data_IF_762876010184
#
_entry.id   IF_762876010184
#
_cell.length_a   1.000
_cell.length_b   1.000
_cell.length_c   1.000
_cell.angle_alpha   90.00
_cell.angle_beta   90.00
_cell.angle_gamma   90.00
#
_symmetry.space_group_name_H-M   'P 1'
#
loop_
_entity.id
_entity.type
_entity.pdbx_description
1 polymer ?
#
# COMPACT_ATOMS: atom_id res chain seq x y z
N UNK A 1 2.09 -7.50 -13.12
CA UNK A 1 3.67 -7.93 -12.41
C UNK A 1 3.59 -7.03 -11.46
N UNK A 2 4.92 -6.99 -10.52
CA UNK A 2 5.04 -5.95 -9.92
C UNK A 2 5.67 -5.03 -10.29
N UNK A 3 6.75 -5.22 -11.60
CA UNK A 3 7.17 -4.30 -12.54
C UNK A 3 6.49 -3.12 -13.34
N UNK A 4 5.42 -4.17 -14.02
CA UNK A 4 4.12 -3.61 -14.84
C UNK A 4 3.35 -2.60 -14.03
N UNK A 5 2.86 -2.93 -12.49
CA UNK A 5 2.73 -1.93 -11.80
C UNK A 5 3.60 -0.52 -11.03
N UNK A 6 5.11 -0.61 -11.15
CA UNK A 6 6.03 0.18 -10.97
C UNK A 6 6.00 1.18 -12.29
N UNK A 7 5.63 0.57 -13.33
CA UNK A 7 6.21 1.14 -14.76
C UNK A 7 4.81 2.53 -15.09
N UNK A 8 3.13 1.21 -14.41
CA UNK A 8 1.80 2.20 -14.70
C UNK A 8 2.15 3.86 -13.39
N UNK A 9 2.38 3.36 -12.30
CA UNK A 9 2.76 4.44 -11.03
C UNK A 9 3.41 5.34 -11.90
N UNK A 10 4.73 5.21 -12.11
CA UNK A 10 5.86 6.26 -12.48
C UNK A 10 5.38 6.83 -14.16
N UNK A 11 4.37 6.33 -14.79
CA UNK A 11 3.80 6.61 -15.80
C UNK A 11 2.86 7.62 -15.47
N UNK A 12 2.04 7.63 -14.73
CA UNK A 12 0.64 8.07 -13.87
C UNK A 12 1.13 9.29 -13.21
N UNK A 13 1.63 8.85 -11.94
CA UNK A 13 2.24 9.72 -10.98
C UNK A 13 3.35 10.48 -10.97
N UNK A 14 4.26 9.51 -11.39
CA UNK A 14 5.81 9.88 -11.62
C UNK A 14 6.07 10.52 -12.60
N UNK A 15 5.26 10.69 -13.85
CA UNK A 15 4.76 11.45 -15.16
C UNK A 15 4.37 12.87 -14.91
N UNK A 16 3.01 13.41 -13.63
CA UNK A 16 2.80 14.51 -13.49
C UNK A 16 4.08 15.43 -12.70
N UNK A 17 4.25 14.53 -11.63
CA UNK A 17 5.58 14.90 -11.07
C UNK A 17 6.59 15.50 -11.67
N UNK A 18 6.83 14.81 -12.60
CA UNK A 18 8.35 15.00 -13.62
C UNK A 18 7.67 16.50 -14.77
N UNK A 19 6.85 16.47 -14.55
CA UNK A 19 6.18 17.66 -15.92
C UNK A 19 5.90 18.49 -14.78
N UNK A 20 5.67 18.35 -13.82
CA UNK A 20 5.33 20.14 -12.74
C UNK A 20 6.89 20.65 -12.44
N UNK A 21 7.41 19.45 -11.74
CA UNK A 21 8.98 19.82 -11.81
C UNK A 21 9.76 20.36 -13.20
N UNK A 22 9.83 19.80 -13.83
CA UNK A 22 10.75 20.12 -15.48
C UNK A 22 9.82 21.41 -15.50
N UNK A 23 9.05 21.99 -15.32
CA UNK A 23 7.92 23.04 -15.76
C UNK A 23 8.29 24.06 -14.37
N UNK A 24 8.49 23.79 -13.34
CA UNK A 24 9.40 24.83 -12.29
C UNK A 24 10.73 25.02 -12.69
N UNK A 25 11.66 24.05 -13.17
CA UNK A 25 12.89 24.37 -13.69
C UNK A 25 13.70 25.04 -14.53
N UNK A 26 12.61 24.96 -15.64
CA UNK A 26 12.08 25.65 -16.64
C UNK A 26 12.31 27.17 -16.78
N UNK A 27 11.88 27.66 -15.03
CA UNK A 27 11.95 28.94 -14.96
C UNK A 27 12.76 29.42 -13.74
N UNK A 28 13.61 28.21 -12.85
CA UNK A 28 14.63 28.43 -12.05
C UNK A 28 15.83 29.60 -12.21
N UNK A 29 16.35 29.97 -11.62
CA UNK A 29 17.76 30.90 -12.01
C UNK A 29 18.42 29.73 -11.33
N UNK A 30 18.57 28.92 -10.54
CA UNK A 30 19.41 28.00 -9.88
C UNK A 30 18.98 26.74 -10.11
N UNK A 31 20.00 25.60 -10.04
CA UNK A 31 19.46 23.86 -10.11
C UNK A 31 18.79 23.61 -11.22
N UNK A 32 19.09 24.55 -12.30
CA UNK A 32 18.59 24.24 -13.68
C UNK A 32 19.21 22.79 -14.37
N UNK A 33 20.36 22.24 -13.88
CA UNK A 33 20.80 20.90 -14.64
C UNK A 33 20.55 20.33 -13.39
N UNK A 34 19.78 20.06 -12.28
CA UNK A 34 20.04 19.21 -11.22
C UNK A 34 18.77 18.33 -11.75
N UNK A 35 19.05 16.67 -12.27
CA UNK A 35 18.32 15.81 -12.15
C UNK A 35 17.66 15.40 -10.70
N UNK A 36 16.27 16.00 -10.79
CA UNK A 36 15.25 15.54 -9.58
C UNK A 36 14.43 14.36 -10.15
N UNK A 37 14.49 13.89 -11.20
CA UNK A 37 14.02 12.32 -11.69
C UNK A 37 13.87 11.49 -10.48
N UNK A 38 15.19 10.93 -10.22
CA UNK A 38 15.03 9.45 -9.40
C UNK A 38 14.44 10.04 -7.97
N UNK A 39 14.05 11.50 -7.22
CA UNK A 39 13.39 11.67 -6.65
C UNK A 39 11.81 11.47 -6.58
N UNK A 40 11.49 12.52 -7.52
CA UNK A 40 10.15 12.49 -7.79
C UNK A 40 9.39 11.10 -8.57
N UNK A 41 10.27 10.34 -9.17
CA UNK A 41 9.97 8.80 -9.41
C UNK A 41 9.57 8.16 -7.83
N UNK A 42 10.53 8.14 -6.88
CA UNK A 42 10.39 7.53 -5.58
C UNK A 42 9.34 8.05 -4.76
N UNK A 43 9.30 9.79 -4.94
CA UNK A 43 7.87 9.54 -4.16
C UNK A 43 6.78 9.37 -4.65
N UNK A 44 6.62 9.75 -6.32
CA UNK A 44 5.40 9.16 -7.04
C UNK A 44 4.90 7.37 -6.85
N UNK A 45 5.74 6.24 -6.55
CA UNK A 45 5.87 5.09 -6.20
C UNK A 45 5.34 5.14 -5.05
N UNK A 46 6.45 5.90 -3.58
CA UNK A 46 5.99 6.00 -2.02
C UNK A 46 4.17 6.24 -2.03
N UNK A 47 3.95 7.53 -2.72
CA UNK A 47 2.54 7.88 -2.47
C UNK A 47 1.57 6.92 -2.87
N UNK A 48 1.68 6.19 -4.51
CA UNK A 48 0.81 5.71 -5.10
C UNK A 48 0.41 3.81 -3.98
N UNK A 49 2.09 3.26 -3.54
CA UNK A 49 1.99 2.20 -2.59
C UNK A 49 1.36 2.34 -1.35
N UNK A 50 1.82 3.47 -0.61
CA UNK A 50 0.91 4.14 0.66
C UNK A 50 -0.50 3.88 0.39
N UNK A 51 -0.95 4.61 -0.14
CA UNK A 51 -2.58 4.48 -0.73
C UNK A 51 -3.29 3.59 -0.53
N UNK A 52 -2.29 2.28 -1.58
CA UNK A 52 -3.25 0.83 -1.28
C UNK A 52 -2.98 0.09 -0.11
N UNK A 53 -1.62 0.62 0.45
CA UNK A 53 -2.23 0.25 1.56
C UNK A 53 -2.60 0.31 2.68
N UNK A 54 -3.12 1.46 2.91
CA UNK A 54 -3.88 2.55 3.67
C UNK A 54 -5.29 1.70 3.34
N UNK A 55 -5.70 1.66 2.28
CA UNK A 55 -7.19 1.46 1.46
C UNK A 55 -7.36 -0.03 2.00
N UNK A 56 -6.36 -0.71 2.18
CA UNK A 56 -6.62 -2.46 2.52
C UNK A 56 -6.24 -2.84 3.65
N UNK A 57 -5.72 -1.81 4.32
CA UNK A 57 -5.34 -2.31 5.91
C UNK A 57 -6.17 -1.82 7.02
N UNK A 58 -6.86 -0.58 6.96
CA UNK A 58 -7.68 -0.22 8.07
C UNK A 58 -9.22 -0.14 7.91
N UNK A 59 -9.49 -0.92 9.02
CA UNK A 59 -10.68 -1.26 9.23
C UNK A 59 -11.97 -0.53 9.76
N UNK A 60 -10.92 0.65 10.99
CA UNK A 60 -11.90 1.60 11.38
C UNK A 60 -11.33 3.07 11.48
N UNK A 61 -10.34 3.42 10.36
CA UNK A 61 -10.03 4.58 9.53
C UNK A 61 -11.40 4.76 8.30
N UNK A 62 -11.77 3.94 8.10
CA UNK A 62 -12.98 3.71 7.12
C UNK A 62 -14.29 3.68 7.06
N UNK A 63 -14.52 3.78 8.96
CA UNK A 63 -16.22 4.09 9.66
C UNK A 63 -16.75 4.83 9.23
N UNK A 64 -16.35 5.78 8.07
CA UNK A 64 -17.49 7.35 7.15
C UNK A 64 -16.96 7.08 6.27
N UNK A 65 -16.05 6.07 5.16
CA UNK A 65 -16.19 6.05 4.01
C UNK A 65 -15.59 4.91 3.46
N UNK A 66 -15.98 3.91 2.46
CA UNK A 66 -15.19 2.92 1.68
C UNK A 66 -14.27 2.41 1.61
N UNK A 67 -14.80 1.39 2.61
CA UNK A 67 -13.45 -0.20 2.94
C UNK A 67 -13.17 -0.66 1.81
N UNK A 68 -11.90 -0.67 1.51
CA UNK A 68 -11.15 -1.82 0.60
C UNK A 68 -12.04 -1.91 -0.72
N UNK A 69 -11.88 -0.44 -0.90
CA UNK A 69 -12.45 -0.26 -2.75
C UNK A 69 -11.60 -0.43 -3.80
N UNK A 70 -10.33 -1.24 -3.71
CA UNK A 70 -9.43 -1.38 -4.67
C UNK A 70 -10.24 -2.84 -5.12
N UNK A 71 -10.67 -3.37 -3.92
CA UNK A 71 -11.88 -4.80 -4.36
C UNK A 71 -13.06 -4.58 -5.21
N UNK A 72 -13.73 -3.34 -4.41
CA UNK A 72 -15.16 -3.00 -5.51
C UNK A 72 -14.96 -2.34 -6.78
N UNK A 73 -13.58 -2.01 -7.05
CA UNK A 73 -13.29 -1.60 -8.39
C UNK A 73 -12.40 -2.52 -9.18
N UNK A 74 -12.00 -3.46 -8.41
CA UNK A 74 -11.27 -4.89 -9.37
C UNK A 74 -10.08 -4.39 -9.66
N UNK A 75 -9.37 -3.38 -8.89
CA UNK A 75 -7.78 -2.60 -9.08
C UNK A 75 -6.73 -3.89 -8.18
N UNK A 76 -5.90 -4.05 -9.26
CA UNK A 76 -4.59 -5.04 -8.99
C UNK A 76 -3.62 -3.64 -8.46
N UNK A 77 -3.95 -3.63 -7.35
CA UNK A 77 -3.16 -2.82 -6.49
C UNK A 77 -2.09 -3.06 -5.86
N UNK A 78 -0.77 -2.95 -5.18
CA UNK A 78 0.77 -3.37 -5.28
C UNK A 78 0.44 -4.38 -4.30
N UNK A 79 -0.39 -4.56 -2.87
CA UNK A 79 -0.56 -6.19 -1.99
C UNK A 79 -1.24 -6.96 -3.00
N UNK A 80 -2.53 -6.75 -3.47
CA UNK A 80 -3.15 -8.00 -4.33
C UNK A 80 -2.58 -8.25 -5.22
N UNK A 81 -1.16 -7.64 -6.05
CA UNK A 81 -0.61 -8.15 -7.07
C UNK A 81 0.51 -9.37 -6.76
N UNK A 82 0.98 -8.93 -5.04
CA UNK A 82 1.83 -9.35 -4.56
C UNK A 82 1.09 -10.82 -4.35
N UNK A 83 0.36 -10.62 -3.41
CA UNK A 83 -0.82 -11.63 -2.97
C UNK A 83 -0.99 -12.84 -3.79
N UNK A 84 -1.64 -12.45 -5.47
CA UNK A 84 -1.93 -13.41 -6.50
C UNK A 84 -0.83 -14.07 -7.03
N UNK A 85 0.58 -13.38 -6.48
CA UNK A 85 1.48 -14.07 -6.67
C UNK A 85 2.30 -14.72 -6.42
N UNK A 86 2.32 -14.64 -4.71
CA UNK A 86 3.08 -15.43 -4.03
C UNK A 86 1.95 -16.46 -3.28
N UNK A 87 0.41 -16.53 -3.75
CA UNK A 87 0.04 -18.09 -3.78
C UNK A 87 0.39 -18.89 -4.03
N UNK A 88 -0.47 -19.98 -4.05
CA UNK A 88 0.24 -21.35 -4.28
C UNK A 88 -0.52 -21.35 -5.52
N UNK A 89 0.40 -22.07 -6.32
CA UNK A 89 -0.16 -22.32 -8.08
C UNK A 89 -1.74 -22.69 -8.42
N UNK A 90 -2.36 -23.02 -7.57
CA UNK A 90 -4.06 -23.26 -7.52
C UNK A 90 -5.08 -22.32 -6.76
N UNK A 91 -4.53 -21.91 -5.81
CA UNK A 91 -5.15 -20.45 -5.12
C UNK A 91 -5.23 -19.42 -5.76
N UNK A 92 -6.23 -19.29 -5.99
CA UNK A 92 -7.10 -18.48 -6.75
C UNK A 92 -8.77 -17.88 -6.30
N UNK A 93 -8.51 -17.91 -4.95
CA UNK A 93 -9.97 -17.41 -4.02
C UNK A 93 -9.60 -15.71 -4.48
N UNK A 94 -8.10 -15.09 -3.83
CA UNK A 94 -8.16 -13.47 -3.79
C UNK A 94 -8.25 -12.87 -5.22
N UNK A 95 -8.21 -14.08 -6.42
CA UNK A 95 -8.22 -13.25 -7.93
C UNK A 95 -10.15 -13.34 -8.05
N UNK A 96 -10.59 -14.37 -7.56
CA UNK A 96 -11.93 -14.79 -7.51
C UNK A 96 -12.96 -13.18 -7.19
N UNK A 97 -12.47 -13.33 -6.08
CA UNK A 97 -13.10 -12.00 -5.34
C UNK A 97 -12.83 -10.99 -5.99
N UNK A 98 -11.63 -10.57 -6.42
CA UNK A 98 -11.59 -9.19 -7.27
C UNK A 98 -12.24 -8.89 -8.14
N UNK A 99 -12.33 -10.38 -9.06
CA UNK A 99 -13.18 -10.55 -10.57
C UNK A 99 -14.60 -10.00 -9.92
N UNK A 100 -15.43 -10.14 -9.08
CA UNK A 100 -16.88 -10.12 -8.46
C UNK A 100 -16.56 -8.57 -8.64
N UNK A 101 -15.77 -7.96 -7.94
CA UNK A 101 -16.28 -6.38 -7.71
C UNK A 101 -17.35 -5.93 -6.57
N UNK A 102 -16.72 -7.00 -5.58
CA UNK A 102 -18.24 -6.81 -4.63
C UNK A 102 -17.70 -6.16 -3.76
N UNK A 103 -18.99 -5.59 -3.04
CA UNK A 103 -19.39 -4.66 -2.18
C UNK A 103 -19.66 -4.75 -1.25
N UNK A 104 -19.67 -6.32 -0.57
CA UNK A 104 -19.61 -7.07 0.59
C UNK A 104 -18.72 -6.99 1.45
N UNK A 105 -18.76 -6.14 2.52
CA UNK A 105 -18.00 -5.99 3.80
C UNK A 105 -17.13 -7.76 4.53
N UNK A 106 -18.02 -8.71 4.22
CA UNK A 106 -17.48 -9.48 4.67
C UNK A 106 -16.60 -10.46 3.51
N UNK A 107 -17.09 -10.65 2.32
CA UNK A 107 -15.85 -11.19 1.30
C UNK A 107 -14.78 -9.86 1.33
N UNK A 108 -14.67 -8.37 1.43
CA UNK A 108 -13.46 -7.74 1.47
C UNK A 108 -12.92 -7.64 2.50
N UNK A 109 -13.31 -8.10 4.02
CA UNK A 109 -12.30 -8.82 5.20
C UNK A 109 -11.82 -10.42 4.67
N UNK A 110 -12.57 -11.27 4.32
CA UNK A 110 -12.08 -12.39 3.65
C UNK A 110 -11.23 -12.13 2.96
N UNK A 111 -10.90 -10.86 1.77
CA UNK A 111 -9.90 -10.52 1.10
C UNK A 111 -8.74 -10.11 1.79
N UNK A 112 -8.94 -9.34 2.94
CA UNK A 112 -8.40 -8.79 3.52
C UNK A 112 -7.35 -9.97 4.50
N UNK A 113 -7.88 -11.22 4.99
CA UNK A 113 -7.48 -12.54 6.18
C UNK A 113 -6.63 -12.97 4.82
N UNK A 114 -6.95 -13.34 3.44
CA UNK A 114 -5.73 -13.55 2.96
C UNK A 114 -4.59 -12.83 2.04
N UNK A 115 -4.51 -11.87 2.16
CA UNK A 115 -3.36 -10.99 2.17
C UNK A 115 -2.81 -10.93 2.92
N UNK A 116 -3.26 -10.84 4.47
CA UNK A 116 -2.55 -11.10 5.65
C UNK A 116 -1.67 -12.50 5.87
N UNK A 117 -2.77 -13.51 5.76
CA UNK A 117 -1.76 -14.95 5.94
C UNK A 117 -0.71 -14.75 4.09
N UNK A 118 -0.77 -14.22 3.47
CA UNK A 118 0.22 -14.01 2.33
C UNK A 118 1.49 -13.10 2.88
N UNK A 119 1.18 -12.48 3.88
CA UNK A 119 2.24 -11.95 4.21
C UNK A 119 2.24 -10.37 3.23
N UNK A 120 1.47 -10.22 2.09
CA UNK A 120 0.94 -9.27 1.24
C UNK A 120 1.06 -7.68 1.63
N UNK A 121 0.44 -7.52 3.11
CA UNK A 121 0.60 -5.64 3.50
C UNK A 121 2.10 -5.90 4.32
N UNK A 122 1.76 -6.39 5.03
CA UNK A 122 3.46 -6.47 5.56
C UNK A 122 4.35 -6.13 4.60
N UNK A 123 4.84 -6.98 3.56
CA UNK A 123 5.51 -6.77 2.40
C UNK A 123 5.32 -5.32 1.48
N UNK A 124 4.05 -5.35 1.41
CA UNK A 124 3.90 -3.93 0.97
C UNK A 124 4.38 -2.46 2.06
N UNK A 125 4.00 -2.63 3.47
CA UNK A 125 4.81 -2.07 4.23
C UNK A 125 6.06 -1.40 4.47
N UNK A 126 7.01 -2.60 3.97
CA UNK A 126 8.18 -3.09 3.99
C UNK A 126 8.79 -2.03 2.77
N UNK A 127 7.83 -2.67 2.12
CA UNK A 127 8.38 -1.43 0.35
C UNK A 127 7.81 0.01 0.60
N UNK A 128 7.61 0.41 1.11
CA UNK A 128 7.12 1.99 1.77
C UNK A 128 8.19 2.28 2.88
N UNK A 129 8.53 1.47 3.90
CA UNK A 129 9.77 1.89 4.46
C UNK A 129 11.16 2.13 3.84
N UNK A 130 11.09 1.22 2.94
CA UNK A 130 12.30 1.60 1.87
C UNK A 130 12.21 2.30 1.30
N UNK A 131 11.63 2.59 0.61
CA UNK A 131 10.85 3.92 -0.09
C UNK A 131 11.28 4.97 0.10
N UNK A 132 10.64 5.17 1.61
CA UNK A 132 11.09 6.04 2.48
C UNK A 132 12.62 6.53 2.42
N UNK A 133 13.47 5.95 3.08
CA UNK A 133 14.75 5.71 3.28
C UNK A 133 15.38 6.33 1.75
N UNK A 134 15.41 5.82 0.99
CA UNK A 134 15.85 6.41 -0.18
C UNK A 134 15.27 7.49 -0.90
N UNK A 135 13.67 7.99 -0.09
CA UNK A 135 13.94 9.33 -0.74
C UNK A 135 14.26 10.45 0.60
N UNK A 136 14.55 9.58 1.83
CA UNK A 136 15.03 11.09 2.61
C UNK A 136 16.63 10.94 2.45
N UNK A 137 17.34 9.84 1.66
CA UNK A 137 18.39 10.16 1.55
C UNK A 137 18.75 11.20 0.16
N UNK A 138 17.69 11.04 -1.08
CA UNK A 138 18.13 11.87 -2.01
C UNK A 138 17.96 13.13 -1.46
N UNK A 139 16.59 12.90 -0.89
CA UNK A 139 16.64 15.05 -0.25
C UNK A 139 17.75 15.24 0.21
N UNK A 140 18.56 14.53 0.87
CA UNK A 140 19.71 14.82 1.72
C UNK A 140 20.80 15.33 0.24
N UNK A 141 20.95 14.47 -0.24
CA UNK A 141 21.77 14.52 -1.17
C UNK A 141 21.82 15.87 -2.12
N UNK A 142 20.46 16.17 -2.95
CA UNK A 142 20.37 17.53 -3.23
C UNK A 142 19.77 18.29 -2.48
N UNK A 143 20.56 18.67 -1.74
CA UNK A 143 20.99 20.19 -0.37
C UNK A 143 20.24 19.54 0.83
N UNK A 144 18.98 19.12 0.72
CA UNK A 144 18.46 19.45 2.18
C UNK A 144 17.11 20.16 2.07
N UNK A 145 16.24 19.55 2.16
CA UNK A 145 14.71 20.39 2.05
C UNK A 145 14.09 19.77 4.13
N UNK A 146 14.07 20.95 4.66
CA UNK A 146 13.26 20.31 6.05
C UNK A 146 11.88 20.46 5.96
N UNK A 147 10.52 20.96 5.00
CA UNK A 147 9.48 20.97 4.92
C UNK A 147 9.40 19.64 3.92
N UNK A 148 9.68 19.57 3.57
CA UNK A 148 9.53 18.22 2.24
C UNK A 148 9.74 16.75 3.38
N UNK A 149 11.32 17.12 3.99
CA UNK A 149 11.31 15.97 4.81
C UNK A 149 10.42 15.43 6.16
N UNK A 150 10.05 16.87 6.54
CA UNK A 150 8.50 16.47 7.58
C UNK A 150 7.29 15.99 7.14
N UNK A 151 6.87 16.70 5.89
CA UNK A 151 5.84 15.71 5.16
C UNK A 151 5.54 14.30 4.80
N UNK A 152 7.34 13.69 4.41
CA UNK A 152 7.61 12.50 4.46
C UNK A 152 7.50 11.77 5.21
N UNK A 153 7.80 12.48 6.49
CA UNK A 153 7.93 11.64 7.84
C UNK A 153 6.22 11.67 8.41
N UNK A 154 5.66 13.05 8.37
CA UNK A 154 4.29 12.83 8.67
C UNK A 154 3.50 11.69 8.21
N UNK A 155 3.96 11.46 6.83
CA UNK A 155 2.87 10.71 6.14
C UNK A 155 3.13 8.96 6.47
N UNK A 156 4.53 8.57 6.80
CA UNK A 156 4.97 7.34 7.18
C UNK A 156 4.44 7.20 8.69
N UNK A 157 3.94 7.82 9.62
CA UNK A 157 3.29 7.78 10.78
C UNK A 157 2.15 6.95 10.88
N UNK A 158 1.45 7.40 10.00
CA UNK A 158 0.13 6.00 9.56
C UNK A 158 0.59 4.91 8.83
N UNK A 159 1.68 4.74 7.87
CA UNK A 159 1.90 3.49 7.66
C UNK A 159 2.74 2.67 8.76
N UNK A 160 3.42 3.21 10.00
CA UNK A 160 4.05 2.72 11.15
C UNK A 160 2.77 2.11 12.08
N UNK A 161 1.61 3.06 12.07
CA UNK A 161 0.69 2.41 13.04
C UNK A 161 -0.22 1.76 12.45
N UNK A 162 -0.16 0.67 11.12
CA UNK A 162 -0.64 -0.49 10.32
C UNK A 162 0.29 -1.45 11.16
N UNK A 163 1.31 -1.40 11.62
CA UNK A 163 2.50 -2.43 11.86
C UNK A 163 1.89 -3.04 13.37
N UNK A 164 0.93 -2.32 14.39
CA UNK A 164 0.87 -2.51 15.55
C UNK A 164 -0.47 -3.37 15.18
N UNK A 165 -1.32 -3.19 14.32
CA UNK A 165 -2.59 -3.71 13.96
C UNK A 165 -2.32 -5.29 12.92
N UNK A 166 -1.30 -5.04 12.51
CA UNK A 166 -1.10 -6.22 11.91
C UNK A 166 -0.22 -7.67 12.61
N UNK A 167 0.58 -7.49 13.71
CA UNK A 167 1.24 -8.28 14.64
C UNK A 167 0.05 -8.98 15.30
N UNK A 168 -1.21 -8.76 15.26
CA UNK A 168 -2.16 -9.41 16.55
C UNK A 168 -2.64 -10.71 15.65
N UNK A 169 -2.46 -12.12 15.84
CA UNK A 169 -3.60 -12.68 15.70
C UNK A 169 -4.94 -12.40 16.03
N UNK A 170 -5.27 -12.52 14.76
CA UNK A 170 -6.84 -12.48 14.70
C UNK A 170 -7.61 -13.57 15.86
N UNK A 171 -8.10 -12.99 16.75
CA UNK A 171 -8.93 -13.49 17.21
C UNK A 171 -9.69 -14.84 17.11
N UNK A 172 -9.08 -15.98 16.77
CA UNK A 172 -10.49 -17.01 16.56
C UNK A 172 -11.01 -17.20 17.69
N UNK A 173 -12.34 -17.26 17.70
CA UNK A 173 -13.55 -17.43 18.16
C UNK A 173 -13.95 -19.15 18.08
N UNK A 174 -13.04 -19.63 19.14
CA UNK A 174 -13.57 -21.32 19.39
C UNK A 174 -14.78 -21.28 19.24
N UNK A 175 -14.88 -22.09 17.96
CA UNK A 175 -15.93 -22.65 18.17
C UNK A 175 -16.39 -23.98 18.85
N UNK A 176 -16.66 -23.54 20.03
CA UNK A 176 -16.28 -24.99 21.38
C UNK A 176 -17.66 -25.57 20.37
N UNK A 177 -17.48 -27.20 20.40
CA UNK A 177 -17.64 -28.31 19.79
C UNK A 177 -18.65 -29.23 21.19
N UNK A 178 -19.81 -28.69 21.37
CA UNK A 178 -20.69 -28.95 22.90
C UNK A 178 -21.40 -29.76 21.85
N UNK A 179 -20.45 -31.13 22.96
CA UNK A 179 -21.06 -32.46 22.82
C UNK A 179 -20.49 -33.64 24.11
N UNK A 180 -21.46 -33.70 24.85
CA UNK A 180 -21.47 -34.75 25.75
C UNK A 180 -20.96 -34.42 27.07
N UNK A 181 -21.73 -34.51 28.33
CA UNK A 181 -21.99 -35.15 29.24
C UNK A 181 -23.01 -34.68 30.44
N UNK A 182 -23.57 -34.45 30.87
CA UNK A 182 -23.64 -35.71 32.08
C UNK A 182 -24.71 -36.84 32.40
N UNK A 183 -24.46 -37.24 32.37
CA UNK A 183 -25.31 -38.84 33.44
C UNK A 183 -25.33 -38.02 34.94
N UNK A 184 -26.87 -37.85 35.57
CA UNK A 184 -26.84 -38.65 36.56
C UNK A 184 -28.16 -38.03 36.62
#
# INVERSE_FOLDING_TARGET
TEERYCEMVLDKTGGLFRLAVGLIQSFATENKDTDFTPLVNNLGLYFQIRDDLINLSDEEYFKSKSFCEDLTEGKFSFPIIHCIRSAAENDTRLLSILKKRTEDDDMKKYAQTLMREAGSLRYTRDKCLQLKDVILGQIEDLGGNAPLKNLILMLDVQVEKLADAVGMPSGGEEFGHMQKLDST
#
